data_IF_874875797392
#
_entry.id   IF_874875797392
#
_cell.length_a   1.000
_cell.length_b   1.000
_cell.length_c   1.000
_cell.angle_alpha   90.00
_cell.angle_beta   90.00
_cell.angle_gamma   90.00
#
_symmetry.space_group_name_H-M   'P 1'
#
loop_
_entity.id
_entity.type
_entity.pdbx_description
1 polymer ?
#
# COMPACT_ATOMS: atom_id res chain seq x y z
N UNK A 1 40.12 2.27 -15.75
CA UNK A 1 38.96 1.84 -15.22
C UNK A 1 38.66 2.71 -13.68
N UNK A 2 39.90 2.76 -13.11
CA UNK A 2 39.54 3.50 -11.53
C UNK A 2 39.12 5.06 -11.86
N UNK A 3 39.81 5.83 -12.75
CA UNK A 3 38.82 7.10 -13.01
C UNK A 3 37.73 7.27 -13.76
N UNK A 4 37.48 6.06 -14.12
CA UNK A 4 35.93 6.43 -14.65
C UNK A 4 35.41 6.30 -13.62
N UNK A 5 35.59 5.41 -12.61
CA UNK A 5 34.24 4.86 -11.55
C UNK A 5 34.65 6.62 -10.63
N UNK A 6 35.70 6.61 -10.38
CA UNK A 6 36.24 8.28 -9.77
C UNK A 6 34.97 9.31 -10.18
N UNK A 7 34.97 9.17 -11.34
CA UNK A 7 34.44 10.27 -12.40
C UNK A 7 32.78 10.00 -12.06
N UNK A 8 32.57 8.97 -12.18
CA UNK A 8 31.07 8.56 -11.89
C UNK A 8 30.59 8.84 -10.45
N UNK A 9 31.39 8.80 -9.30
CA UNK A 9 30.86 9.13 -8.05
C UNK A 9 31.00 10.64 -7.97
N UNK A 10 32.15 11.39 -8.74
CA UNK A 10 32.05 12.68 -8.24
C UNK A 10 30.89 13.63 -8.86
N UNK A 11 30.47 13.33 -10.22
CA UNK A 11 29.43 13.80 -11.04
C UNK A 11 28.24 13.09 -11.24
N UNK A 12 28.12 11.88 -10.07
CA UNK A 12 27.01 11.45 -9.32
C UNK A 12 26.07 10.73 -10.76
N UNK A 13 26.97 10.13 -11.68
CA UNK A 13 26.36 9.86 -13.46
C UNK A 13 26.60 8.57 -13.24
N UNK A 14 25.80 7.82 -14.34
CA UNK A 14 26.29 6.12 -14.63
C UNK A 14 27.69 6.43 -15.46
N UNK A 15 28.34 5.34 -15.06
CA UNK A 15 29.68 5.38 -16.52
C UNK A 15 29.66 5.19 -17.77
N UNK A 16 28.07 4.99 -17.75
CA UNK A 16 27.48 4.46 -19.42
C UNK A 16 27.24 6.06 -19.89
N UNK A 17 26.96 6.73 -18.73
CA UNK A 17 26.70 8.25 -19.03
C UNK A 17 28.57 9.06 -19.48
N UNK A 18 29.22 8.72 -18.86
CA UNK A 18 30.82 9.39 -19.14
C UNK A 18 31.01 8.87 -19.97
N UNK A 19 30.80 7.71 -20.80
CA UNK A 19 31.43 6.98 -21.64
C UNK A 19 30.87 7.34 -22.98
N UNK A 20 28.67 7.10 -23.06
CA UNK A 20 28.51 7.27 -24.16
C UNK A 20 27.84 8.60 -24.93
N UNK A 21 27.97 9.91 -23.90
CA UNK A 21 27.49 10.67 -23.66
C UNK A 21 25.68 10.70 -23.77
N UNK A 22 25.24 9.98 -23.30
CA UNK A 22 23.94 9.56 -23.42
C UNK A 22 23.22 10.93 -22.32
N UNK A 23 22.54 11.51 -23.00
CA UNK A 23 22.23 12.69 -22.14
C UNK A 23 21.25 12.31 -21.04
N UNK A 24 20.51 10.66 -20.94
CA UNK A 24 19.29 10.12 -20.20
C UNK A 24 19.89 8.76 -19.18
N UNK A 25 21.15 8.83 -19.23
CA UNK A 25 21.71 7.59 -18.28
C UNK A 25 21.47 8.68 -16.44
N UNK A 26 20.68 8.00 -15.73
CA UNK A 26 20.54 9.19 -14.50
C UNK A 26 21.75 7.29 -13.00
N UNK A 27 22.29 8.27 -12.31
CA UNK A 27 22.31 7.24 -11.21
C UNK A 27 21.29 7.13 -10.45
N UNK A 28 20.55 5.58 -10.17
CA UNK A 28 19.63 5.23 -9.36
C UNK A 28 20.15 5.21 -7.91
N UNK A 29 19.41 6.79 -7.58
CA UNK A 29 19.83 6.76 -6.03
C UNK A 29 18.66 7.98 -5.57
N UNK A 30 18.29 7.84 -3.85
CA UNK A 30 17.47 7.96 -3.28
C UNK A 30 17.48 9.94 -3.73
N UNK A 31 18.69 10.21 -4.03
CA UNK A 31 18.96 11.70 -3.79
C UNK A 31 18.65 12.14 -5.17
N UNK A 32 18.15 11.28 -6.45
CA UNK A 32 17.77 11.39 -7.93
C UNK A 32 16.37 11.34 -8.07
N UNK A 33 15.55 10.79 -6.91
CA UNK A 33 14.23 10.89 -6.50
C UNK A 33 13.66 9.56 -6.61
N UNK A 34 14.78 8.47 -7.03
CA UNK A 34 14.16 6.73 -6.91
C UNK A 34 14.48 6.42 -5.29
N UNK A 35 12.91 5.44 -5.73
CA UNK A 35 11.97 5.23 -4.75
C UNK A 35 12.52 3.12 -4.30
N UNK A 36 12.82 3.07 -3.25
CA UNK A 36 13.32 1.69 -3.37
C UNK A 36 12.40 0.78 -3.21
N UNK A 37 12.56 -0.56 -3.45
CA UNK A 37 11.38 -1.65 -3.69
C UNK A 37 11.65 -2.64 -2.52
N UNK A 38 11.27 -3.08 -1.76
CA UNK A 38 11.10 -4.08 -1.16
C UNK A 38 10.07 -5.43 -1.56
N UNK A 39 10.64 -6.02 -2.47
CA UNK A 39 9.60 -7.19 -2.78
C UNK A 39 9.89 -8.49 -1.46
N UNK A 40 8.93 -9.19 -1.76
CA UNK A 40 8.76 -10.53 -1.20
C UNK A 40 10.37 -11.02 -0.39
N UNK A 41 10.95 -11.39 -1.32
CA UNK A 41 12.48 -11.96 -0.98
C UNK A 41 13.75 -11.36 -0.13
N UNK A 42 13.18 -10.10 -0.63
CA UNK A 42 14.15 -8.86 0.50
C UNK A 42 13.41 -8.46 1.58
N UNK A 43 12.14 -8.47 2.07
CA UNK A 43 11.37 -8.33 3.35
C UNK A 43 12.91 -8.90 4.50
N UNK A 44 13.23 -9.80 4.74
CA UNK A 44 14.45 -10.10 5.54
C UNK A 44 15.26 -9.37 5.61
N UNK A 45 16.10 -9.73 4.65
CA UNK A 45 17.85 -8.38 4.62
C UNK A 45 17.12 -7.45 5.16
N UNK A 46 15.66 -6.78 4.78
CA UNK A 46 15.06 -5.26 4.75
C UNK A 46 15.14 -4.95 6.29
N UNK A 47 14.62 -6.17 7.03
CA UNK A 47 13.97 -5.72 8.90
C UNK A 47 15.83 -6.45 9.38
N UNK A 48 16.61 -6.90 8.86
CA UNK A 48 18.07 -6.81 9.65
C UNK A 48 18.96 -5.67 9.37
N UNK A 49 19.01 -5.01 7.66
CA UNK A 49 19.68 -4.25 7.14
C UNK A 49 18.96 -2.92 6.88
N UNK A 50 17.80 -2.35 7.82
CA UNK A 50 16.84 -1.29 7.63
C UNK A 50 17.79 -0.04 7.27
N UNK A 51 19.04 0.37 8.39
CA UNK A 51 19.71 1.46 8.94
C UNK A 51 21.13 1.50 8.28
N UNK A 52 21.12 0.50 7.07
CA UNK A 52 22.41 0.27 6.13
C UNK A 52 22.51 0.89 4.83
N UNK A 53 22.31 1.65 4.51
CA UNK A 53 22.61 3.20 3.56
C UNK A 53 23.34 2.14 2.27
N UNK A 54 24.10 1.31 2.50
CA UNK A 54 24.86 0.41 1.55
C UNK A 54 24.14 -0.92 1.01
N UNK A 55 23.61 -1.34 1.61
CA UNK A 55 22.27 -2.41 1.50
C UNK A 55 21.03 -1.83 0.79
N UNK A 56 20.75 -0.78 1.37
CA UNK A 56 19.49 -0.10 0.90
C UNK A 56 19.84 0.43 -0.94
N UNK A 57 21.08 0.50 -0.62
CA UNK A 57 21.51 0.96 -2.41
C UNK A 57 21.24 -0.39 -3.09
N UNK A 58 21.65 -1.58 -2.62
CA UNK A 58 21.62 -2.58 -3.50
C UNK A 58 20.20 -3.14 -4.06
N UNK A 59 19.03 -2.52 -3.51
CA UNK A 59 17.75 -2.71 -3.41
C UNK A 59 17.43 -2.09 -4.92
N UNK A 60 16.25 -2.94 -5.93
CA UNK A 60 15.58 -2.14 -7.04
C UNK A 60 15.44 -0.70 -6.71
N UNK A 61 15.29 0.43 -7.69
CA UNK A 61 14.70 1.74 -6.86
C UNK A 61 14.05 1.80 -8.23
N UNK A 62 13.01 2.93 -8.18
CA UNK A 62 12.19 3.20 -9.17
C UNK A 62 11.86 4.39 -8.98
N UNK A 63 11.95 5.62 -9.80
CA UNK A 63 11.01 6.88 -10.15
C UNK A 63 9.69 6.93 -10.35
N UNK A 64 8.82 6.69 -9.84
CA UNK A 64 7.75 7.17 -9.50
C UNK A 64 7.00 8.47 -9.70
N UNK A 65 6.17 9.13 -10.95
CA UNK A 65 5.93 10.30 -10.59
C UNK A 65 5.01 11.11 -9.94
N UNK A 66 5.00 11.96 -9.10
CA UNK A 66 4.51 12.57 -7.98
C UNK A 66 5.13 11.79 -6.78
N UNK A 67 5.85 11.23 -7.04
CA UNK A 67 6.25 10.54 -5.42
C UNK A 67 8.02 10.35 -5.85
N UNK A 68 8.56 10.65 -4.70
CA UNK A 68 9.86 10.57 -4.28
C UNK A 68 10.48 10.09 -3.06
N UNK A 69 11.69 9.51 -3.00
CA UNK A 69 12.42 8.78 -1.87
C UNK A 69 12.91 10.53 -0.48
N UNK A 70 12.93 11.46 -1.32
CA UNK A 70 13.15 12.66 -0.47
C UNK A 70 11.84 12.97 0.50
N UNK A 71 10.70 12.26 0.35
CA UNK A 71 9.95 12.15 1.22
C UNK A 71 10.11 10.87 2.67
N UNK A 72 10.60 9.98 2.60
CA UNK A 72 10.98 9.05 3.21
C UNK A 72 9.84 7.99 2.53
N UNK A 73 9.73 7.56 1.38
CA UNK A 73 8.83 6.82 0.85
C UNK A 73 9.68 5.61 0.15
N UNK A 74 9.02 4.49 0.82
CA UNK A 74 9.40 3.27 0.04
C UNK A 74 7.93 2.42 -0.45
N UNK A 75 8.48 1.65 -1.54
CA UNK A 75 7.90 0.49 -2.50
C UNK A 75 7.93 -1.06 -1.38
N UNK A 76 6.41 -1.60 -1.35
CA UNK A 76 6.18 -2.31 -0.81
C UNK A 76 6.03 -3.58 -1.75
N UNK A 77 6.08 -4.83 -2.32
CA UNK A 77 5.20 -5.61 -2.71
C UNK A 77 4.43 -6.58 -1.83
N UNK A 78 3.20 -6.35 -1.79
CA UNK A 78 2.18 -7.24 -1.06
C UNK A 78 2.20 -8.83 -1.14
N UNK A 79 2.17 -9.17 -0.28
CA UNK A 79 2.00 -11.13 -0.13
C UNK A 79 0.91 -11.39 0.50
N UNK A 80 0.48 -12.51 -0.34
CA UNK A 80 -0.66 -13.28 0.25
C UNK A 80 -2.09 -12.30 0.19
N UNK A 81 -3.14 -12.71 0.62
CA UNK A 81 -4.55 -12.47 0.38
C UNK A 81 -4.99 -11.44 1.39
N UNK A 82 -4.48 -11.45 2.24
CA UNK A 82 -4.84 -11.42 3.77
C UNK A 82 -5.80 -9.80 3.84
N UNK A 83 -5.40 -8.62 2.44
CA UNK A 83 -5.81 -7.87 2.22
C UNK A 83 -6.91 -7.65 1.21
N UNK A 84 -7.51 -8.55 1.11
CA UNK A 84 -8.40 -9.24 -0.12
C UNK A 84 -9.83 -8.33 0.45
N UNK A 85 -10.52 -7.63 -0.40
CA UNK A 85 -10.51 -7.35 -1.91
C UNK A 85 -9.70 -5.97 -2.29
N UNK A 86 -8.85 -5.50 -1.22
CA UNK A 86 -8.51 -3.75 -1.51
C UNK A 86 -6.97 -4.00 -1.76
N UNK A 87 -6.29 -5.47 -1.65
CA UNK A 87 -4.79 -5.32 -1.91
C UNK A 87 -4.81 -7.01 -2.54
N UNK A 88 -4.21 -6.90 -3.26
CA UNK A 88 -4.19 -8.28 -4.46
C UNK A 88 -2.76 -8.87 -4.09
N UNK A 89 -2.59 -9.93 -4.49
CA UNK A 89 -0.66 -10.20 -3.97
C UNK A 89 -0.42 -10.00 -5.41
N UNK A 90 1.08 -9.47 -4.87
CA UNK A 90 2.15 -8.72 -6.06
C UNK A 90 1.54 -7.21 -6.36
N UNK A 91 0.57 -6.62 -5.50
CA UNK A 91 0.24 -5.28 -5.93
C UNK A 91 1.73 -4.77 -5.36
N UNK A 92 1.86 -3.02 -5.54
CA UNK A 92 3.42 -2.51 -5.15
C UNK A 92 2.67 -1.43 -4.54
N UNK A 93 2.87 -1.24 -3.30
CA UNK A 93 2.15 -0.20 -2.49
C UNK A 93 3.26 1.07 -2.65
N UNK A 94 2.86 2.18 -2.48
CA UNK A 94 3.75 3.31 -2.47
C UNK A 94 3.72 3.72 -0.63
N UNK A 95 4.34 3.77 -0.08
CA UNK A 95 4.46 4.19 1.72
C UNK A 95 4.99 4.97 1.71
N UNK A 96 5.12 5.95 2.89
CA UNK A 96 5.32 7.24 3.54
C UNK A 96 5.95 7.01 4.69
N UNK A 97 6.83 7.16 5.46
CA UNK A 97 7.04 6.65 6.57
C UNK A 97 6.51 7.96 7.53
N UNK A 98 5.98 7.90 8.53
CA UNK A 98 5.45 8.70 9.15
C UNK A 98 5.71 8.62 11.03
N UNK A 99 6.50 9.84 11.28
CA UNK A 99 6.89 10.25 12.06
C UNK A 99 5.84 10.60 13.76
N UNK A 100 4.98 10.89 13.27
CA UNK A 100 3.84 11.26 14.55
C UNK A 100 2.56 10.09 14.03
N UNK A 101 2.25 9.20 15.16
CA UNK A 101 1.15 8.33 15.07
C UNK A 101 -0.32 9.36 15.23
N UNK A 102 -0.49 10.29 15.41
CA UNK A 102 -1.44 11.04 15.60
C UNK A 102 -1.93 11.59 14.10
N UNK A 103 -0.94 11.75 13.19
CA UNK A 103 -1.15 12.16 12.11
C UNK A 103 -2.08 10.50 10.86
N UNK A 104 -1.86 9.38 11.65
CA UNK A 104 -2.61 8.62 11.39
C UNK A 104 -4.27 8.77 11.27
N UNK A 105 -4.71 8.71 10.51
CA UNK A 105 -6.56 8.36 10.41
C UNK A 105 -6.68 6.47 11.02
N UNK A 106 -7.65 6.45 11.37
CA UNK A 106 -8.02 5.22 11.73
C UNK A 106 -8.87 4.54 10.96
N UNK A 107 -8.05 2.95 10.42
CA UNK A 107 -8.82 2.73 8.79
C UNK A 107 -7.84 2.84 8.27
N UNK A 108 -6.61 3.53 7.72
CA UNK A 108 -6.05 3.78 6.56
C UNK A 108 -5.16 2.26 6.70
N UNK A 109 -4.78 2.02 5.46
CA UNK A 109 -3.63 1.07 4.84
C UNK A 109 -2.44 1.63 5.37
N UNK A 110 -1.83 0.71 6.14
CA UNK A 110 -0.06 0.95 6.61
C UNK A 110 0.13 -0.14 6.22
N UNK A 111 1.75 0.24 6.21
CA UNK A 111 2.65 -0.91 6.05
C UNK A 111 3.45 -1.08 7.58
N UNK A 112 3.22 -1.64 8.61
CA UNK A 112 4.01 -2.41 9.70
C UNK A 112 5.46 -3.27 9.97
N UNK A 113 6.45 -1.96 10.48
CA UNK A 113 7.55 -2.83 10.37
C UNK A 113 7.54 -3.02 11.63
N UNK A 114 7.91 -4.70 12.06
CA UNK A 114 8.25 -5.00 13.54
C UNK A 114 9.65 -5.68 13.13
N UNK A 115 10.43 -5.85 14.27
CA UNK A 115 11.60 -6.66 14.12
C UNK A 115 11.93 -7.97 13.34
N UNK A 116 10.21 -8.94 13.33
CA UNK A 116 9.86 -9.83 12.44
C UNK A 116 9.43 -9.96 11.29
N UNK A 117 8.34 -9.30 10.64
CA UNK A 117 7.85 -9.51 9.75
C UNK A 117 7.55 -7.90 9.22
N UNK A 118 7.14 -7.86 7.95
CA UNK A 118 6.67 -6.54 7.24
C UNK A 118 5.70 -6.73 7.12
N UNK A 119 4.29 -6.37 7.91
CA UNK A 119 2.91 -6.39 7.89
C UNK A 119 2.17 -5.25 6.99
N UNK A 120 1.79 -5.38 6.08
CA UNK A 120 0.11 -4.40 5.70
C UNK A 120 -1.03 -4.77 6.22
N UNK A 121 -1.56 -3.87 6.60
CA UNK A 121 -3.04 -4.15 6.87
C UNK A 121 -3.61 -2.46 7.30
N UNK A 122 -4.70 -2.17 7.78
CA UNK A 122 -5.25 -1.25 8.21
C UNK A 122 -4.96 -1.28 9.77
N UNK A 123 -4.91 0.05 9.95
CA UNK A 123 -4.57 0.71 11.07
C UNK A 123 -5.38 1.23 12.32
N UNK A 124 -5.39 0.58 13.33
CA UNK A 124 -6.77 1.32 14.51
C UNK A 124 -5.39 2.04 15.51
N UNK A 125 -5.51 3.12 16.22
CA UNK A 125 -5.20 3.34 17.45
C UNK A 125 -5.94 2.68 18.47
N UNK A 126 -5.03 2.46 19.47
CA UNK A 126 -5.60 2.18 20.90
C UNK A 126 -4.36 2.77 21.86
N UNK A 127 -4.76 4.14 21.56
CA UNK A 127 -4.09 4.99 22.78
C UNK A 127 -3.94 4.94 24.49
N UNK A 128 -4.95 4.18 24.68
CA UNK A 128 -5.17 4.17 26.54
C UNK A 128 -3.87 2.65 26.38
N UNK A 129 -3.70 2.03 25.33
CA UNK A 129 -3.04 0.65 26.09
C UNK A 129 -1.53 1.08 25.74
N UNK A 130 -1.44 1.88 24.45
CA UNK A 130 -0.09 2.34 23.95
C UNK A 130 0.10 1.14 23.15
N UNK A 131 -0.88 0.70 22.28
CA UNK A 131 -0.68 -0.10 21.25
C UNK A 131 -1.46 0.32 19.92
N UNK A 132 -0.95 -0.59 18.86
CA UNK A 132 -2.08 -0.60 17.17
C UNK A 132 -2.52 -1.59 17.13
N UNK A 133 -3.57 -1.93 17.15
CA UNK A 133 -4.65 -3.06 16.14
C UNK A 133 -4.47 -2.65 15.10
N UNK A 134 -4.17 -4.11 14.15
CA UNK A 134 -4.16 -4.27 12.99
C UNK A 134 -4.89 -5.39 12.42
N UNK A 135 -5.63 -4.25 11.20
CA UNK A 135 -7.28 -4.98 10.75
C UNK A 135 -6.71 -5.61 9.50
N UNK A 136 -7.26 -6.68 9.19
CA UNK A 136 -7.17 -7.08 7.61
C UNK A 136 -8.61 -7.11 6.91
N UNK A 137 -8.70 -6.87 5.29
CA UNK A 137 -9.63 -6.90 4.99
C UNK A 137 -10.44 -7.64 4.53
N UNK A 138 -9.24 -9.08 4.66
CA UNK A 138 -10.12 -10.44 4.35
C UNK A 138 -10.50 -11.01 5.91
N UNK A 139 -11.86 -11.38 6.11
CA UNK A 139 -12.52 -11.74 7.19
C UNK A 139 -11.98 -13.16 7.83
N UNK A 140 -11.18 -13.76 6.63
CA UNK A 140 -10.26 -15.13 7.19
C UNK A 140 -9.18 -14.80 7.98
N UNK A 141 -8.63 -13.40 8.42
CA UNK A 141 -7.86 -13.55 9.07
C UNK A 141 -7.98 -11.95 10.80
N UNK A 142 -7.52 -12.82 11.38
CA UNK A 142 -8.02 -12.20 13.22
C UNK A 142 -6.92 -11.19 12.81
N UNK A 143 -7.62 -10.27 13.83
CA UNK A 143 -6.95 -8.82 14.24
C UNK A 143 -5.77 -9.03 15.04
N UNK A 144 -4.87 -8.15 14.56
CA UNK A 144 -3.38 -8.56 15.80
C UNK A 144 -3.00 -7.07 16.10
N UNK A 145 -3.07 -7.10 17.87
CA UNK A 145 -3.00 -6.52 18.35
C UNK A 145 -1.17 -6.10 18.92
N UNK A 146 -0.41 -4.83 18.51
CA UNK A 146 1.07 -4.66 18.63
C UNK A 146 1.25 -3.52 19.47
N UNK A 147 1.87 -3.92 20.73
CA UNK A 147 2.44 -2.50 21.38
C UNK A 147 3.60 -1.91 21.03
N UNK A 148 3.32 -0.62 20.91
CA UNK A 148 4.05 0.55 20.24
C UNK A 148 5.79 0.23 20.29
N UNK A 149 5.85 -0.52 21.66
CA UNK A 149 7.06 -0.84 21.86
C UNK A 149 8.05 -2.05 20.75
N UNK A 150 6.51 -2.66 20.18
CA UNK A 150 7.37 -3.76 19.15
C UNK A 150 7.55 -3.67 18.01
N UNK A 151 6.97 -2.17 17.28
CA UNK A 151 6.75 -1.53 16.08
C UNK A 151 8.08 -0.34 15.94
N UNK A 152 8.71 -0.90 15.13
CA UNK A 152 9.99 -0.38 14.92
C UNK A 152 9.70 0.84 13.40
N UNK A 153 8.26 0.80 12.61
CA UNK A 153 8.26 1.82 11.71
C UNK A 153 6.48 1.78 10.96
N UNK A 154 6.26 2.60 11.45
CA UNK A 154 4.74 2.73 10.75
C UNK A 154 4.80 3.86 9.43
N UNK A 155 4.05 3.16 7.94
CA UNK A 155 3.93 3.82 6.81
C UNK A 155 2.81 3.55 6.55
N UNK A 156 2.36 4.73 5.69
CA UNK A 156 1.15 5.23 5.83
C UNK A 156 1.05 4.78 3.91
N UNK A 157 -0.02 4.82 3.52
CA UNK A 157 -0.06 4.06 2.05
C UNK A 157 -1.03 5.25 1.17
N UNK A 158 0.17 5.63 0.33
CA UNK A 158 -0.56 6.41 -0.31
C UNK A 158 -0.93 6.51 -1.68
N UNK A 159 -0.71 5.37 -2.02
CA UNK A 159 -0.95 4.76 -3.46
C UNK A 159 -0.79 3.40 -3.73
N UNK A 160 -0.96 2.66 -4.50
CA UNK A 160 -0.76 1.07 -4.91
C UNK A 160 -0.45 1.42 -6.49
N UNK A 161 0.15 0.29 -6.90
CA UNK A 161 -0.03 -0.30 -8.44
C UNK A 161 -0.02 -1.22 -8.75
N UNK A 162 -1.14 -1.84 -9.08
CA UNK A 162 -1.69 -2.93 -9.96
C UNK A 162 -1.52 -3.66 -10.68
N UNK A 163 -1.27 -5.36 -11.00
CA UNK A 163 -1.85 -5.85 -12.34
C UNK A 163 -3.22 -6.39 -12.28
N UNK A 164 -3.83 -6.44 -11.40
CA UNK A 164 -4.95 -6.77 -11.20
C UNK A 164 -6.23 -6.17 -11.41
N UNK A 165 -6.08 -5.75 -12.96
CA UNK A 165 -7.73 -5.44 -13.25
C UNK A 165 -8.83 -5.60 -13.42
N UNK A 166 -9.68 -5.09 -12.38
CA UNK A 166 -11.03 -5.79 -12.07
C UNK A 166 -11.59 -5.79 -13.58
N UNK A 167 -12.32 -7.12 -13.99
CA UNK A 167 -13.03 -7.50 -14.58
C UNK A 167 -14.20 -6.61 -14.26
N UNK A 168 -15.10 -5.90 -15.24
CA UNK A 168 -16.05 -5.39 -15.24
C UNK A 168 -16.89 -6.19 -15.68
N UNK A 169 -18.05 -7.10 -14.45
CA UNK A 169 -18.76 -7.89 -14.70
C UNK A 169 -20.04 -7.60 -15.20
N UNK A 170 -20.62 -6.92 -16.50
CA UNK A 170 -21.70 -6.50 -17.09
C UNK A 170 -22.56 -6.91 -16.60
N UNK A 171 -23.22 -8.41 -15.95
CA UNK A 171 -24.08 -8.89 -15.77
C UNK A 171 -24.71 -8.18 -13.95
N UNK A 172 -24.20 -7.86 -13.17
CA UNK A 172 -24.08 -7.01 -12.41
C UNK A 172 -25.09 -5.45 -11.80
N UNK A 173 -24.69 -4.77 -13.30
CA UNK A 173 -25.90 -3.95 -12.98
C UNK A 173 -27.28 -4.41 -13.63
N UNK A 174 -27.44 -5.17 -14.34
CA UNK A 174 -28.59 -5.91 -15.03
C UNK A 174 -29.49 -6.42 -13.08
N UNK A 175 -28.53 -7.12 -12.22
CA UNK A 175 -29.02 -8.20 -11.06
C UNK A 175 -28.90 -6.73 -10.45
N UNK A 176 -28.22 -5.61 -10.13
CA UNK A 176 -29.18 -4.10 -8.70
C UNK A 176 -30.17 -4.10 -9.61
N UNK A 177 -30.29 -3.24 -10.74
CA UNK A 177 -31.58 -2.94 -11.48
C UNK A 177 -33.01 -3.92 -10.91
N UNK A 178 -32.36 -5.06 -11.28
CA UNK A 178 -34.04 -6.40 -11.18
C UNK A 178 -34.29 -5.93 -9.56
N UNK A 179 -32.71 -5.68 -8.45
CA UNK A 179 -33.56 -5.65 -6.96
C UNK A 179 -34.32 -4.99 -7.29
N UNK A 180 -33.62 -3.18 -7.26
CA UNK A 180 -34.73 -2.33 -6.79
C UNK A 180 -35.92 -2.60 -7.90
N UNK A 181 -36.06 -3.10 -9.12
CA UNK A 181 -37.39 -2.97 -9.72
C UNK A 181 -38.50 -4.08 -8.49
N UNK A 182 -37.96 -5.01 -7.91
CA UNK A 182 -38.23 -5.95 -7.03
C UNK A 182 -38.73 -5.15 -5.84
N UNK A 183 -37.66 -4.21 -5.36
CA UNK A 183 -37.91 -3.66 -3.89
C UNK A 183 -39.37 -2.52 -4.66
N UNK A 184 -39.17 -1.78 -5.32
CA UNK A 184 -40.60 -0.72 -6.30
C UNK A 184 -41.64 -1.79 -6.04
N UNK A 185 -41.59 -2.85 -6.70
CA UNK A 185 -42.98 -3.86 -6.80
C UNK A 185 -43.58 -4.19 -5.26
N UNK A 186 -42.33 -4.45 -4.42
CA UNK A 186 -43.24 -4.99 -3.08
C UNK A 186 -43.38 -3.85 -2.19
N UNK A 187 -42.68 -2.37 -2.58
CA UNK A 187 -43.28 -1.21 -1.82
C UNK A 187 -44.94 -1.41 -2.30
N UNK A 188 -45.30 -1.07 -3.42
CA UNK A 188 -46.62 -1.13 -4.33
C UNK A 188 -47.76 -1.64 -4.04
N UNK A 189 -47.22 -3.32 -3.48
CA UNK A 189 -48.27 -4.10 -2.89
C UNK A 189 -48.41 -3.88 -1.69
N UNK A 190 -47.56 -3.39 -0.96
CA UNK A 190 -47.73 -3.28 0.59
C UNK A 190 -48.18 -1.81 0.74
N UNK A 191 -48.58 -0.77 -0.37
CA UNK A 191 -48.94 0.14 -0.04
C UNK A 191 -50.60 -0.12 -0.24
N UNK A 192 -51.08 -1.04 -1.57
CA UNK A 192 -52.29 -1.26 -1.54
C UNK A 192 -52.89 -2.30 -0.62
N UNK A 193 -52.18 -3.27 0.05
CA UNK A 193 -52.49 -3.89 1.59
C UNK A 193 -53.01 -3.29 2.62
N UNK A 194 -52.11 -1.77 2.67
CA UNK A 194 -52.52 -0.61 4.18
C UNK A 194 -53.94 0.04 3.39
N UNK A 195 -54.17 0.30 1.83
CA UNK A 195 -55.62 0.83 1.38
C UNK A 195 -56.42 -0.05 2.22
N UNK A 196 -56.72 -1.66 1.80
CA UNK A 196 -57.56 -2.24 1.48
C UNK A 196 -57.71 -2.47 2.98
N UNK A 197 -56.77 -2.55 4.23
CA UNK A 197 -56.87 -2.96 5.68
C UNK A 197 -57.59 -1.84 6.31
N UNK A 198 -57.35 0.18 6.16
CA UNK A 198 -57.98 0.78 6.28
C UNK A 198 -59.39 0.98 5.85
N UNK A 199 -60.02 -0.02 4.72
CA UNK A 199 -61.44 0.09 4.24
C UNK A 199 -61.98 -0.77 4.61
N UNK A 200 -61.29 -1.95 5.43
CA UNK A 200 -62.67 -2.79 6.35
C UNK A 200 -62.61 -2.52 7.37
N UNK A 201 -62.43 -1.60 8.40
CA UNK A 201 -62.48 -0.75 9.38
C UNK A 201 -63.81 0.10 9.18
#
# INVERSE_FOLDING_TARGET
TEHLLTLSKLYSVPTDRILKSSQNAVTMSPKNGFVPLINVGARAGFIENRKDEEWLGTLEMYRIPGYDSQKNQKLFEVEGDSMMPTLTHGDILIAKHLDDLTEVVDGSITVVITPKAVITKRIKKDLNNNSVILISDNANYENMTYSLKNVSEILIVQGKITSSLNMINFANDTTAKKLEHSVELMQRDIGQILEKVNTIK
#
